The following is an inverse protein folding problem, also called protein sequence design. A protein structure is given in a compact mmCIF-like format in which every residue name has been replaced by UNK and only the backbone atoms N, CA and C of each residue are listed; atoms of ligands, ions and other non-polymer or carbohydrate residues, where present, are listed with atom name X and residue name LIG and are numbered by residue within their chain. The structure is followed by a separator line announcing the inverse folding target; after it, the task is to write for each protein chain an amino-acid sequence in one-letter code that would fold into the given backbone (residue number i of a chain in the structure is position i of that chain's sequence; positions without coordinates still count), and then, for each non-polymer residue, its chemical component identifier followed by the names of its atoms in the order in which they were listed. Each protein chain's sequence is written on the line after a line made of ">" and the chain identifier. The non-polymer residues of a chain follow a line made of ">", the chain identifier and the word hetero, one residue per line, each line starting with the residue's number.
data_IF_373721769548
#
_entry.id   IF_373721769548
#
_cell.length_a   1.000
_cell.length_b   1.000
_cell.length_c   1.000
_cell.angle_alpha   90.00
_cell.angle_beta   90.00
_cell.angle_gamma   90.00
#
_symmetry.space_group_name_H-M   'P 1'
#
loop_
_entity.id
_entity.type
_entity.pdbx_description
1 polymer ?
#
# COMPACT_ATOMS: atom_id res chain seq x y z
N UNK A 1 -22.20 15.30 7.06
CA UNK A 1 -22.50 16.28 7.58
C UNK A 1 -21.81 17.36 6.47
N UNK A 2 -22.39 18.91 6.83
CA UNK A 2 -21.70 19.84 6.71
C UNK A 2 -20.74 20.26 7.38
N UNK A 3 -19.35 20.79 7.24
CA UNK A 3 -18.32 21.44 8.08
C UNK A 3 -18.05 22.61 6.84
N UNK A 4 -17.00 23.36 7.71
CA UNK A 4 -17.16 24.77 7.37
C UNK A 4 -15.45 24.29 6.62
N UNK A 5 -15.25 25.22 5.42
CA UNK A 5 -13.76 25.10 5.34
C UNK A 5 -12.68 25.40 6.04
N UNK A 6 -11.81 24.55 5.91
CA UNK A 6 -10.49 24.49 6.64
C UNK A 6 -9.40 25.48 6.38
N UNK A 7 -8.49 26.07 6.67
CA UNK A 7 -7.77 26.96 6.82
C UNK A 7 -6.15 25.88 6.98
N UNK A 8 -5.06 26.29 6.11
CA UNK A 8 -4.08 26.14 6.62
C UNK A 8 -3.23 26.49 7.43
N UNK A 9 -2.43 26.79 8.44
CA UNK A 9 -1.61 26.77 9.49
C UNK A 9 -0.36 27.07 8.50
N UNK A 10 0.64 27.15 9.53
CA UNK A 10 2.04 27.43 9.08
C UNK A 10 2.35 25.88 8.67
N UNK A 11 3.37 26.29 7.07
CA UNK A 11 3.77 25.08 7.03
C UNK A 11 2.63 23.56 6.11
N UNK A 12 1.30 24.21 6.31
CA UNK A 12 0.57 23.56 5.60
C UNK A 12 -0.63 24.07 4.22
N UNK A 13 -0.97 23.53 3.78
CA UNK A 13 -1.51 23.34 2.31
C UNK A 13 -2.83 22.95 2.52
N UNK A 14 -3.64 23.37 1.84
CA UNK A 14 -5.41 22.75 1.52
C UNK A 14 -5.23 22.61 0.43
N UNK A 15 -5.76 21.49 0.34
CA UNK A 15 -6.21 20.36 -1.00
C UNK A 15 -7.59 20.33 -1.18
N UNK A 16 -7.80 20.85 -2.58
CA UNK A 16 -9.23 20.46 -2.97
C UNK A 16 -9.50 19.51 -3.54
N UNK A 17 -9.86 18.22 -3.06
CA UNK A 17 -10.28 16.90 -3.07
C UNK A 17 -10.64 16.73 -4.49
N UNK A 18 -10.55 15.92 -5.47
CA UNK A 18 -11.00 15.27 -6.80
C UNK A 18 -11.05 13.73 -6.41
N UNK A 19 -10.54 13.22 -5.73
CA UNK A 19 -10.28 11.58 -5.22
C UNK A 19 -9.93 11.25 -4.27
N UNK A 20 -10.53 10.30 -3.16
CA UNK A 20 -10.23 9.84 -1.80
C UNK A 20 -10.13 8.43 -2.04
N UNK A 21 -9.32 7.58 -1.80
CA UNK A 21 -8.91 6.03 -1.68
C UNK A 21 -9.35 5.41 -0.45
N UNK A 22 -9.79 4.21 -0.37
CA UNK A 22 -10.28 3.31 0.23
C UNK A 22 -9.33 2.29 0.96
N UNK A 23 -8.82 2.15 1.81
CA UNK A 23 -8.15 1.08 2.09
C UNK A 23 -8.85 0.08 3.27
N UNK A 24 -8.54 -1.40 3.20
CA UNK A 24 -8.93 -2.43 3.86
C UNK A 24 -8.34 -1.38 5.71
N UNK A 25 -7.50 -0.92 5.94
CA UNK A 25 -7.12 -0.33 7.31
C UNK A 25 -8.14 0.83 7.57
N UNK A 26 -9.10 1.68 6.94
CA UNK A 26 -9.97 2.65 7.25
C UNK A 26 -11.02 2.10 7.35
N UNK A 27 -11.77 0.93 6.69
CA UNK A 27 -12.67 0.12 7.49
C UNK A 27 -12.25 -0.62 8.84
N UNK A 28 -11.59 -1.31 8.63
CA UNK A 28 -11.04 -2.06 9.89
C UNK A 28 -10.84 -1.35 10.81
N UNK A 29 -10.55 0.25 11.25
CA UNK A 29 -10.14 1.64 11.91
C UNK A 29 -11.82 1.69 12.20
N UNK A 30 -12.61 2.01 11.06
CA UNK A 30 -13.84 2.10 11.69
C UNK A 30 -14.76 1.07 12.13
N UNK A 31 -14.57 -0.07 11.93
CA UNK A 31 -15.14 -1.40 12.88
C UNK A 31 -14.37 -1.49 14.45
N UNK A 32 -13.67 -1.41 14.88
CA UNK A 32 -12.60 -1.93 15.33
C UNK A 32 -12.01 -0.97 16.70
N UNK A 33 -11.83 0.52 16.08
CA UNK A 33 -11.39 1.35 17.16
C UNK A 33 -12.60 2.27 17.62
N UNK A 34 -12.39 2.88 18.92
CA UNK A 34 -13.09 3.53 19.60
C UNK A 34 -12.92 5.36 18.76
N UNK A 35 -13.56 5.93 18.70
CA UNK A 35 -13.22 7.14 18.11
C UNK A 35 -12.40 8.24 19.25
N UNK A 36 -11.47 8.50 18.77
CA UNK A 36 -10.09 9.08 19.43
C UNK A 36 -10.39 10.95 19.15
N UNK A 37 -11.56 10.86 18.33
CA UNK A 37 -12.01 12.77 18.29
C UNK A 37 -13.40 12.63 18.48
N UNK A 38 -14.45 13.37 18.55
CA UNK A 38 -15.92 13.95 18.48
C UNK A 38 -16.22 13.45 17.18
N UNK A 39 -15.47 13.89 16.41
CA UNK A 39 -16.04 13.55 14.77
C UNK A 39 -14.60 13.47 14.08
N UNK A 40 -14.73 12.46 13.05
CA UNK A 40 -13.87 11.92 12.04
C UNK A 40 -14.03 12.27 10.72
N UNK A 41 -13.65 12.39 9.61
CA UNK A 41 -13.28 12.73 8.20
C UNK A 41 -12.70 11.56 7.88
N UNK A 42 -12.75 10.40 7.31
CA UNK A 42 -12.18 8.60 7.15
C UNK A 42 -11.25 9.24 6.16
N UNK A 43 -10.49 8.51 5.74
CA UNK A 43 -9.62 7.88 4.51
C UNK A 43 -7.85 8.41 4.60
N UNK A 44 -6.99 7.80 4.27
CA UNK A 44 -5.93 8.19 4.12
C UNK A 44 -5.13 8.76 2.96
N UNK A 45 -5.94 8.50 2.27
CA UNK A 45 -5.58 8.61 0.37
C UNK A 45 -6.38 9.18 -0.03
N UNK A 46 -5.71 10.64 -1.02
CA UNK A 46 -6.58 11.25 -1.95
C UNK A 46 -5.79 12.11 -2.97
N UNK A 47 -6.46 12.39 -3.89
CA UNK A 47 -5.64 13.28 -4.70
C UNK A 47 -6.71 14.42 -5.05
N UNK A 48 -5.84 15.73 -5.61
CA UNK A 48 -6.59 17.14 -5.80
C UNK A 48 -5.59 18.15 -6.57
N UNK A 49 -5.66 18.90 -6.23
CA UNK A 49 -5.14 20.28 -6.28
C UNK A 49 -5.35 21.24 -5.30
N UNK A 50 -3.83 21.54 -5.20
CA UNK A 50 -3.86 22.83 -3.87
C UNK A 50 -4.37 24.11 -4.09
N UNK A 51 -5.71 24.42 -3.57
CA UNK A 51 -6.03 25.73 -4.04
C UNK A 51 -5.55 26.82 -2.98
N UNK A 52 -5.00 26.04 -1.72
CA UNK A 52 -4.50 27.43 -0.71
C UNK A 52 -3.35 27.00 0.35
N UNK A 53 -2.36 28.08 -0.07
CA UNK A 53 -1.15 27.70 1.06
C UNK A 53 -0.98 28.80 2.09
N UNK A 54 -0.70 27.83 3.41
CA UNK A 54 -0.56 28.75 4.91
C UNK A 54 0.86 29.25 4.84
N UNK A 55 1.33 30.22 5.46
CA UNK A 55 2.51 31.11 5.90
C UNK A 55 3.77 29.80 5.62
N UNK A 56 4.68 30.19 5.38
CA UNK A 56 6.13 29.38 5.20
C UNK A 56 5.80 28.21 3.57
N UNK A 57 4.68 28.04 2.99
CA UNK A 57 4.55 27.66 1.96
C UNK A 57 4.91 28.55 0.89
N UNK A 58 5.75 28.33 -0.46
CA UNK A 58 5.93 28.83 -1.68
C UNK A 58 4.40 28.78 -2.20
N UNK A 59 3.36 30.08 -2.53
CA UNK A 59 2.51 30.64 -3.49
C UNK A 59 2.37 29.97 -4.97
N UNK A 60 3.34 29.06 -5.38
CA UNK A 60 3.79 28.14 -6.91
C UNK A 60 3.18 27.41 -6.39
N UNK A 61 3.04 26.47 -5.44
CA UNK A 61 2.26 25.36 -5.43
C UNK A 61 0.31 25.50 -5.49
N UNK A 62 0.10 26.95 -5.60
CA UNK A 62 -1.00 26.71 -5.94
C UNK A 62 -1.53 26.38 -7.32
N UNK A 63 -2.53 25.98 -7.58
CA UNK A 63 -3.09 25.17 -8.70
C UNK A 63 -1.98 23.44 -9.01
N UNK A 64 -1.58 23.36 -8.25
CA UNK A 64 0.02 21.90 -8.41
C UNK A 64 -1.39 20.85 -8.00
N UNK A 65 -1.36 20.12 -9.26
CA UNK A 65 -2.19 19.02 -8.84
C UNK A 65 -1.19 17.96 -7.97
N UNK A 66 -1.73 17.43 -6.83
CA UNK A 66 -1.32 16.50 -6.18
C UNK A 66 -2.18 15.02 -5.46
N UNK A 67 -1.00 13.73 -5.30
CA UNK A 67 -1.88 13.07 -4.58
C UNK A 67 -1.27 13.61 -2.86
N UNK A 68 -1.87 12.85 -1.93
CA UNK A 68 -1.41 12.66 -0.30
C UNK A 68 -2.00 11.46 0.23
N UNK A 69 -1.23 11.40 1.10
CA UNK A 69 -0.57 10.38 2.11
C UNK A 69 -1.28 10.23 3.56
N UNK A 70 -1.22 9.38 4.28
CA UNK A 70 -1.54 9.52 5.77
C UNK A 70 -2.62 10.91 6.16
N UNK A 71 -3.54 11.15 5.32
CA UNK A 71 -4.30 12.20 5.79
C UNK A 71 -5.23 12.48 7.39
N UNK A 72 -5.72 11.39 7.31
CA UNK A 72 -6.42 11.15 8.57
C UNK A 72 -5.37 10.13 10.14
N UNK A 73 -4.42 10.07 9.78
CA UNK A 73 -3.66 9.71 10.57
C UNK A 73 -3.27 10.13 12.03
N UNK A 74 -3.48 9.96 12.93
CA UNK A 74 -3.73 10.79 14.57
C UNK A 74 -4.44 12.20 14.19
N UNK A 75 -4.96 12.21 13.38
CA UNK A 75 -5.67 13.87 13.31
C UNK A 75 -7.12 13.21 12.77
N UNK A 76 -8.07 14.06 13.24
CA UNK A 76 -9.65 13.68 12.88
C UNK A 76 -10.28 14.24 11.24
N UNK A 77 -9.03 14.82 10.58
CA UNK A 77 -9.83 14.98 9.24
C UNK A 77 -8.84 14.02 7.89
N UNK A 78 -9.54 13.48 7.45
CA UNK A 78 -9.37 12.43 6.04
C UNK A 78 -9.49 13.04 4.74
N UNK A 79 -9.60 12.10 3.41
CA UNK A 79 -10.06 12.85 2.40
C UNK A 79 -11.63 12.40 2.20
N UNK A 80 -12.34 11.89 2.68
CA UNK A 80 -13.50 11.56 2.06
C UNK A 80 -14.33 12.86 2.30
N UNK A 81 -13.64 13.93 1.97
CA UNK A 81 -14.68 15.25 2.34
C UNK A 81 -13.77 15.93 0.53
N UNK A 82 -14.46 17.81 0.22
CA UNK A 82 -14.09 18.60 -0.61
C UNK A 82 -12.76 19.05 -0.30
N UNK A 83 -12.63 19.39 0.90
CA UNK A 83 -11.17 19.82 1.21
C UNK A 83 -10.72 19.32 2.40
N UNK A 84 -8.99 19.12 2.36
CA UNK A 84 -8.40 18.83 3.45
C UNK A 84 -7.17 19.68 3.61
N UNK A 85 -6.45 20.21 4.76
CA UNK A 85 -5.72 20.89 5.28
C UNK A 85 -4.28 20.07 5.73
N UNK A 86 -3.31 19.70 5.35
CA UNK A 86 -2.12 19.11 5.80
C UNK A 86 -0.50 19.59 5.87
N UNK A 87 0.24 19.25 6.16
CA UNK A 87 1.49 19.73 6.19
C UNK A 87 1.72 19.27 4.04
N UNK A 88 2.56 20.53 4.10
CA UNK A 88 2.92 20.11 2.55
C UNK A 88 3.94 19.48 2.36
N UNK A 89 4.27 18.54 2.83
CA UNK A 89 5.21 17.30 2.71
C UNK A 89 4.16 16.24 2.39
N UNK A 90 2.83 16.52 2.74
CA UNK A 90 1.71 15.35 2.80
C UNK A 90 1.70 15.54 1.27
N UNK A 91 1.85 16.46 0.66
CA UNK A 91 1.13 16.97 -0.84
C UNK A 91 1.87 16.41 -1.94
N UNK A 92 1.79 15.21 -2.41
CA UNK A 92 3.13 15.00 -3.54
C UNK A 92 2.63 15.48 -4.53
N UNK A 93 3.57 16.37 -5.78
CA UNK A 93 3.10 15.97 -7.04
C UNK A 93 2.85 15.05 -7.53
N UNK A 94 1.81 14.96 -8.47
CA UNK A 94 0.77 14.10 -9.51
C UNK A 94 1.40 14.20 -10.77
N UNK A 95 1.83 13.46 -11.72
CA UNK A 95 2.33 13.52 -13.03
C UNK A 95 0.81 13.91 -14.12
N UNK A 96 1.11 15.06 -14.52
CA UNK A 96 0.01 15.35 -15.62
C UNK A 96 -0.75 13.93 -16.54
N UNK A 97 -0.32 13.42 -16.53
CA UNK A 97 -0.71 12.02 -17.47
C UNK A 97 -1.68 11.14 -16.72
N UNK A 98 -1.20 11.25 -15.02
CA UNK A 98 -2.35 10.31 -14.11
C UNK A 98 -3.37 11.59 -14.14
N UNK A 99 -4.76 10.21 -13.75
CA UNK A 99 -6.25 10.42 -13.55
C UNK A 99 -5.74 10.97 -11.97
N UNK A 100 -7.05 11.83 -10.48
CA UNK A 100 -6.98 12.05 -9.48
C UNK A 100 -7.27 10.68 -8.83
N UNK A 101 -7.77 10.05 -9.98
CA UNK A 101 -8.36 8.48 -9.05
C UNK A 101 -7.41 7.64 -8.99
N UNK A 102 -6.18 7.50 -10.04
CA UNK A 102 -5.16 6.64 -10.13
C UNK A 102 -3.72 7.62 -8.85
N UNK A 103 -3.98 8.87 -8.40
CA UNK A 103 -3.48 9.36 -7.77
C UNK A 103 -3.77 9.10 -6.30
N UNK A 104 -5.16 8.93 -5.96
CA UNK A 104 -5.46 8.25 -4.31
C UNK A 104 -5.12 6.84 -4.74
N UNK A 105 -4.90 6.25 -5.45
CA UNK A 105 -4.34 4.63 -5.04
C UNK A 105 -3.21 4.94 -4.54
N UNK A 106 -2.34 5.65 -4.26
CA UNK A 106 -0.62 5.85 -4.25
C UNK A 106 -0.32 5.77 -2.37
N UNK A 107 -0.98 6.86 -1.82
CA UNK A 107 -0.71 6.97 -0.19
C UNK A 107 -0.33 5.36 0.47
N UNK A 108 -1.72 4.93 0.63
CA UNK A 108 -1.37 3.45 1.32
C UNK A 108 -1.07 2.66 0.52
N UNK A 109 -1.29 2.03 -0.42
CA UNK A 109 -0.99 0.66 -1.57
C UNK A 109 0.72 1.10 -2.28
N UNK A 110 0.55 2.08 -2.47
CA UNK A 110 2.12 2.20 -2.81
C UNK A 110 3.21 2.38 -2.33
N UNK A 111 3.22 3.32 -1.07
CA UNK A 111 4.03 3.38 -0.41
C UNK A 111 4.47 2.61 0.72
N UNK A 112 3.38 1.31 0.79
CA UNK A 112 3.84 0.24 1.46
C UNK A 112 4.74 -1.06 0.60
N UNK A 113 3.97 -0.81 -0.96
CA UNK A 113 5.16 -1.81 -1.73
C UNK A 113 6.35 -1.32 -1.90
N UNK A 114 6.76 0.18 -1.96
CA UNK A 114 8.39 0.81 -2.08
C UNK A 114 9.00 0.51 -1.35
N UNK A 115 8.34 0.71 -0.04
CA UNK A 115 9.32 0.16 1.68
C UNK A 115 9.63 -1.53 1.30
N UNK A 116 8.10 -1.90 1.18
CA UNK A 116 8.76 -3.14 1.33
C UNK A 116 10.10 -4.02 -0.02
N UNK A 117 10.00 -2.96 -0.76
CA UNK A 117 11.03 -3.38 -2.20
C UNK A 117 12.64 -2.59 -1.26
N UNK A 118 12.51 -1.87 -0.53
CA UNK A 118 13.74 -1.19 -0.45
C UNK A 118 13.87 -1.74 0.90
N UNK A 119 13.03 -2.64 1.68
CA UNK A 119 13.74 -3.34 2.99
C UNK A 119 14.17 -4.57 2.51
N UNK A 120 13.38 -5.34 1.05
CA UNK A 120 14.31 -6.59 0.38
C UNK A 120 15.60 -5.80 -0.02
N UNK A 121 16.18 -4.76 -0.17
CA UNK A 121 17.44 -4.69 -0.51
C UNK A 121 17.38 -4.74 -2.30
N UNK A 122 18.71 -4.76 -2.37
CA UNK A 122 18.58 -5.16 -4.11
C UNK A 122 18.51 -6.69 -4.75
N UNK A 123 16.98 -6.34 -5.23
CA UNK A 123 16.50 -7.25 -5.80
C UNK A 123 16.89 -8.01 -7.56
N UNK A 124 17.72 -7.44 -7.90
CA UNK A 124 18.17 -7.90 -9.47
C UNK A 124 18.41 -9.27 -9.28
N UNK A 125 18.39 -10.06 -10.00
CA UNK A 125 18.46 -11.40 -10.42
C UNK A 125 17.92 -12.37 -9.11
N UNK A 126 17.29 -11.82 -8.26
CA UNK A 126 16.87 -12.56 -6.92
C UNK A 126 15.29 -13.00 -7.53
N UNK A 127 15.07 -14.34 -6.63
CA UNK A 127 13.74 -14.30 -6.24
C UNK A 127 13.18 -14.02 -5.61
N UNK A 128 11.57 -13.52 -5.46
CA UNK A 128 10.86 -12.75 -4.37
C UNK A 128 9.49 -13.58 -4.29
N UNK A 129 8.60 -13.66 -3.36
CA UNK A 129 7.68 -14.64 -2.53
C UNK A 129 6.65 -13.00 -2.70
N UNK A 130 5.62 -13.12 -3.14
CA UNK A 130 4.71 -11.47 -2.61
C UNK A 130 3.36 -12.39 -2.73
N UNK A 131 2.95 -12.16 -1.06
CA UNK A 131 1.78 -13.06 -0.65
C UNK A 131 0.54 -12.15 -1.27
N UNK A 132 -0.60 -12.39 -2.01
CA UNK A 132 -1.73 -11.70 -1.86
C UNK A 132 -1.56 -10.99 -3.27
N UNK A 133 -0.76 -11.38 -4.25
CA UNK A 133 0.44 -10.11 -5.14
C UNK A 133 -1.01 -10.06 -6.19
N UNK A 134 -2.09 -9.91 -6.03
CA UNK A 134 -3.29 -9.56 -6.96
C UNK A 134 -4.43 -8.55 -5.92
N UNK A 135 -3.78 -8.36 -4.67
CA UNK A 135 -4.38 -7.51 -3.76
C UNK A 135 -3.78 -5.68 -4.61
N UNK A 136 -4.46 -4.83 -3.56
CA UNK A 136 -4.01 -3.37 -4.28
C UNK A 136 -2.09 -3.34 -3.88
N UNK A 137 -1.74 -3.16 -2.88
CA UNK A 137 -0.57 -3.14 -2.81
C UNK A 137 0.49 -4.53 -2.66
N UNK A 138 0.28 -5.70 -3.22
CA UNK A 138 0.95 -6.73 -3.71
C UNK A 138 0.70 -6.46 -5.27
N UNK A 139 -0.26 -5.31 -6.35
CA UNK A 139 0.35 -5.78 -7.43
C UNK A 139 1.17 -4.30 -7.55
N UNK A 140 1.43 -3.51 -6.48
CA UNK A 140 2.38 -2.69 -6.61
C UNK A 140 3.83 -3.37 -6.24
N UNK A 141 3.60 -4.26 -5.43
CA UNK A 141 4.77 -5.12 -4.90
C UNK A 141 5.41 -5.94 -5.93
N UNK A 142 4.61 -6.35 -6.53
CA UNK A 142 4.90 -7.41 -7.66
C UNK A 142 5.91 -6.51 -9.37
N UNK A 143 5.17 -5.50 -9.14
CA UNK A 143 5.74 -4.77 -10.56
C UNK A 143 6.52 -3.77 -9.85
N UNK A 144 6.85 -3.76 -8.88
CA UNK A 144 7.82 -2.56 -8.55
C UNK A 144 9.13 -3.74 -8.42
N UNK A 145 9.71 -4.60 -8.00
CA UNK A 145 10.07 -5.91 -7.43
C UNK A 145 10.68 -6.67 -9.00
N UNK A 146 9.60 -6.71 -10.12
CA UNK A 146 9.89 -6.50 -11.56
C UNK A 146 10.85 -5.97 -12.25
N UNK A 147 10.41 -4.45 -11.66
CA UNK A 147 11.14 -3.18 -12.55
C UNK A 147 13.06 -3.28 -11.36
N UNK A 148 13.10 -3.56 -10.46
CA UNK A 148 14.28 -3.94 -9.82
C UNK A 148 14.69 -5.05 -10.19
N UNK A 149 14.40 -5.93 -11.53
CA UNK A 149 14.84 -6.89 -11.82
C UNK A 149 14.32 -7.99 -11.24
N UNK A 150 13.62 -8.56 -10.32
CA UNK A 150 13.30 -9.89 -9.67
C UNK A 150 12.70 -10.42 -10.51
N UNK A 151 12.63 -11.59 -10.18
CA UNK A 151 11.47 -13.11 -10.70
C UNK A 151 11.01 -13.11 -9.39
N UNK A 152 9.32 -13.18 -9.62
CA UNK A 152 8.39 -12.17 -8.66
C UNK A 152 7.28 -14.11 -8.81
N UNK A 153 7.49 -14.65 -7.52
CA UNK A 153 6.42 -15.77 -7.41
C UNK A 153 5.37 -15.00 -6.92
N UNK A 154 3.91 -15.07 -7.13
CA UNK A 154 2.47 -14.29 -6.28
C UNK A 154 2.38 -15.42 -6.04
N UNK A 155 1.13 -14.96 -4.78
CA UNK A 155 -0.18 -16.07 -4.16
C UNK A 155 -1.33 -15.73 -4.93
N UNK A 156 -2.22 -15.93 -4.68
CA UNK A 156 -3.76 -15.15 -5.01
C UNK A 156 -4.98 -16.40 -4.57
N UNK A 157 -6.26 -16.24 -4.25
CA UNK A 157 -7.43 -16.73 -3.76
C UNK A 157 -8.49 -16.93 -4.51
N UNK A 158 -7.84 -16.37 -6.15
CA UNK A 158 -9.19 -16.82 -7.07
C UNK A 158 -8.58 -16.43 -8.49
N UNK A 159 -9.14 -16.91 -9.04
CA UNK A 159 -8.64 -16.66 -10.69
C UNK A 159 -8.65 -15.42 -11.32
N UNK A 160 -9.42 -14.83 -11.06
CA UNK A 160 -9.32 -12.99 -11.36
C UNK A 160 -8.22 -12.09 -10.56
N UNK A 161 -7.45 -13.03 -8.75
CA UNK A 161 -6.39 -12.26 -8.61
C UNK A 161 -5.14 -12.60 -9.06
N UNK A 162 -5.29 -13.89 -9.47
CA UNK A 162 -4.44 -14.62 -10.62
C UNK A 162 -3.99 -13.70 -11.76
N UNK A 163 -4.97 -13.35 -12.56
CA UNK A 163 -4.76 -12.90 -13.77
C UNK A 163 -4.50 -11.06 -13.30
N UNK A 164 -4.35 -10.39 -12.07
CA UNK A 164 -4.32 -9.28 -11.69
C UNK A 164 -2.58 -9.28 -11.45
N UNK A 165 -2.25 -10.71 -10.96
CA UNK A 165 -0.78 -10.62 -10.46
C UNK A 165 -0.38 -11.09 -11.67
N UNK A 166 -0.23 -12.16 -12.78
CA UNK A 166 0.08 -12.52 -13.61
C UNK A 166 0.31 -10.85 -14.79
N UNK A 167 -0.45 -9.98 -14.47
CA UNK A 167 -0.60 -8.37 -15.64
C UNK A 167 0.58 -7.77 -14.64
N UNK A 168 0.58 -7.63 -13.66
CA UNK A 168 1.40 -7.01 -12.49
C UNK A 168 3.09 -7.27 -13.31
N UNK A 169 3.42 -8.66 -13.70
CA UNK A 169 4.89 -9.13 -14.45
C UNK A 169 4.63 -10.54 -13.61
N UNK A 170 4.32 -10.93 -12.58
CA UNK A 170 4.50 -12.30 -11.87
C UNK A 170 4.75 -13.66 -12.66
N UNK A 171 5.86 -13.95 -12.16
CA UNK A 171 6.68 -15.16 -13.36
C UNK A 171 5.53 -16.25 -13.31
N UNK A 172 4.98 -16.75 -11.67
CA UNK A 172 3.97 -17.87 -11.40
C UNK A 172 3.20 -17.28 -10.29
N UNK A 173 2.10 -17.98 -10.55
CA UNK A 173 0.95 -17.56 -9.31
C UNK A 173 0.62 -18.69 -8.58
N UNK A 174 0.20 -18.92 -7.46
CA UNK A 174 0.38 -19.87 -6.57
C UNK A 174 -1.52 -19.92 -5.88
N UNK A 175 -1.99 -20.40 -6.47
CA UNK A 175 -3.34 -20.44 -5.62
C UNK A 175 -3.80 -20.93 -4.42
N UNK A 176 -3.30 -20.43 -3.26
CA UNK A 176 -3.05 -20.85 -2.15
C UNK A 176 -4.40 -21.50 -1.39
N UNK A 177 -5.80 -21.61 -1.80
CA UNK A 177 -6.71 -22.25 -1.42
C UNK A 177 -6.61 -24.04 -1.97
N UNK A 178 -5.88 -23.82 -2.93
CA UNK A 178 -5.75 -25.06 -4.21
C UNK A 178 -4.31 -25.84 -3.60
N UNK A 179 -3.34 -25.22 -3.50
CA UNK A 179 -2.07 -25.59 -3.38
C UNK A 179 -0.95 -25.31 -2.06
N UNK A 180 -0.60 -25.79 -1.58
CA UNK A 180 0.30 -25.39 -0.16
C UNK A 180 1.63 -24.34 -0.88
N UNK A 181 1.62 -23.23 -0.55
CA UNK A 181 2.15 -22.39 -0.80
C UNK A 181 3.79 -22.71 -0.78
N UNK A 182 3.99 -23.69 0.33
CA UNK A 182 5.73 -24.03 0.77
C UNK A 182 6.08 -24.92 -0.49
N UNK A 183 5.77 -26.18 -0.53
CA UNK A 183 5.90 -26.78 -1.21
C UNK A 183 6.04 -26.67 -2.85
N UNK A 184 5.24 -25.89 -3.19
CA UNK A 184 5.25 -25.30 -4.86
C UNK A 184 6.40 -24.30 -4.81
N UNK A 185 6.46 -23.24 -3.87
CA UNK A 185 7.88 -22.45 -4.11
C UNK A 185 9.01 -23.37 -4.15
N UNK A 186 8.60 -24.43 -3.29
CA UNK A 186 10.21 -25.24 -3.37
C UNK A 186 10.54 -25.42 -4.60
N UNK A 187 9.48 -25.86 -5.49
CA UNK A 187 9.18 -27.20 -6.96
C UNK A 187 9.41 -25.70 -7.64
N UNK A 188 9.14 -24.69 -7.97
CA UNK A 188 9.14 -23.46 -8.72
C UNK A 188 10.42 -23.33 -8.64
N UNK A 189 11.34 -22.94 -7.72
CA UNK A 189 12.87 -23.06 -6.91
C UNK A 189 14.16 -23.66 -7.21
N UNK A 190 13.38 -25.12 -7.88
CA UNK A 190 14.13 -26.44 -8.00
C UNK A 190 14.45 -26.83 -6.24
N UNK A 191 13.59 -26.27 -5.33
CA UNK A 191 14.36 -26.49 -4.04
C UNK A 191 15.32 -25.38 -3.29
N UNK A 192 15.66 -24.40 -3.98
CA UNK A 192 16.53 -23.20 -3.63
C UNK A 192 15.82 -22.38 -2.71
N UNK A 193 14.74 -22.03 -2.68
CA UNK A 193 13.84 -21.28 -2.17
C UNK A 193 13.75 -19.58 -2.81
N UNK A 194 13.71 -18.92 -1.89
CA UNK A 194 13.31 -17.46 -2.51
C UNK A 194 14.22 -16.79 -1.47
N UNK A 195 14.98 -15.37 -2.02
CA UNK A 195 15.92 -14.47 -1.23
C UNK A 195 14.80 -13.27 -0.46
N UNK A 196 13.75 -13.17 -0.83
CA UNK A 196 12.77 -12.49 -0.38
C UNK A 196 11.39 -12.71 -0.16
N UNK A 197 10.50 -12.40 0.85
CA UNK A 197 8.99 -12.59 0.62
C UNK A 197 8.57 -11.38 1.34
N UNK A 198 7.62 -10.85 0.64
CA UNK A 198 6.72 -9.67 1.07
C UNK A 198 5.24 -9.81 1.52
N UNK A 199 5.18 -9.66 2.79
CA UNK A 199 3.98 -10.62 3.19
C UNK A 199 3.01 -9.54 3.56
N UNK A 200 1.49 -9.91 3.76
CA UNK A 200 0.30 -9.10 3.59
C UNK A 200 -0.50 -9.46 5.05
N UNK A 201 0.09 -10.85 5.24
CA UNK A 201 -0.98 -11.02 6.56
C UNK A 201 -0.03 -12.22 6.98
N UNK A 202 0.63 -11.62 8.17
CA UNK A 202 1.97 -12.82 8.76
C UNK A 202 1.13 -13.81 9.66
N UNK A 203 0.25 -13.19 10.08
CA UNK A 203 -1.06 -14.69 11.09
C UNK A 203 -1.43 -16.03 10.01
N UNK A 204 -1.44 -15.70 8.75
CA UNK A 204 -1.69 -16.81 7.86
C UNK A 204 -0.59 -17.48 7.00
N UNK A 205 1.16 -16.75 7.16
CA UNK A 205 2.22 -16.95 6.07
C UNK A 205 2.72 -17.32 7.10
N UNK A 206 2.73 -16.96 8.53
CA UNK A 206 4.21 -17.27 9.03
C UNK A 206 4.75 -18.75 8.91
N UNK A 207 4.03 -19.50 9.11
CA UNK A 207 4.78 -20.78 9.01
C UNK A 207 5.29 -21.54 7.57
N UNK A 208 5.76 -20.62 6.62
CA UNK A 208 6.36 -20.25 5.63
C UNK A 208 7.93 -19.97 6.19
N UNK A 209 8.21 -19.63 7.19
CA UNK A 209 9.59 -19.73 7.92
C UNK A 209 9.94 -20.92 7.88
N UNK A 210 9.04 -21.72 8.47
CA UNK A 210 9.47 -23.12 8.91
C UNK A 210 9.54 -24.33 7.65
N UNK A 211 9.47 -23.58 7.10
CA UNK A 211 9.16 -24.56 5.52
C UNK A 211 10.11 -24.50 4.71
N UNK A 212 11.71 -24.09 5.27
CA UNK A 212 12.02 -23.75 3.97
C UNK A 212 12.60 -23.03 2.51
N UNK A 213 11.07 -22.04 2.72
CA UNK A 213 11.05 -21.18 1.79
C UNK A 213 11.91 -20.18 1.24
N UNK A 214 12.54 -19.86 2.89
CA UNK A 214 13.41 -18.82 2.64
C UNK A 214 14.22 -19.01 2.10
N UNK A 215 15.36 -18.48 1.79
CA UNK A 215 17.18 -19.18 1.51
C UNK A 215 17.82 -18.48 2.39
N UNK A 216 18.61 -19.18 3.16
CA UNK A 216 19.67 -18.86 3.86
C UNK A 216 20.10 -17.33 3.65
N UNK A 217 20.33 -16.33 5.00
CA UNK A 217 20.05 -14.45 4.83
C UNK A 217 19.21 -14.13 3.93
N UNK A 218 17.72 -14.67 3.94
CA UNK A 218 16.67 -14.22 3.30
C UNK A 218 16.43 -12.92 4.26
N UNK A 219 15.13 -12.24 3.55
CA UNK A 219 14.89 -11.31 4.17
C UNK A 219 13.15 -11.60 3.83
N UNK A 220 12.45 -11.88 5.51
CA UNK A 220 11.18 -11.85 5.27
C UNK A 220 10.63 -10.17 5.89
N UNK A 221 9.73 -9.41 4.98
CA UNK A 221 9.36 -8.41 5.03
C UNK A 221 7.22 -8.30 5.46
N UNK A 222 7.10 -8.13 6.70
CA UNK A 222 5.95 -7.83 6.70
C UNK A 222 4.93 -6.67 6.97
N UNK A 223 4.20 -6.36 6.15
CA UNK A 223 3.02 -5.19 6.26
C UNK A 223 2.09 -5.11 6.74
N UNK A 224 1.40 -6.46 7.22
CA UNK A 224 -0.13 -6.82 7.63
C UNK A 224 0.03 -7.33 8.56
N UNK A 225 -0.77 -7.58 9.15
CA UNK A 225 -1.77 -8.94 9.19
C UNK A 225 -3.27 -8.78 10.08
N UNK A 226 -3.83 -9.97 9.76
CA UNK A 226 -5.50 -10.04 9.99
C UNK A 226 -6.07 -10.50 11.45
N UNK A 227 -4.84 -11.18 12.03
CA UNK A 227 -4.91 -11.69 13.66
C UNK A 227 -3.66 -10.72 14.05
N UNK A 228 -3.68 -9.57 15.12
CA UNK A 228 -2.68 -8.90 15.90
C UNK A 228 -2.65 -9.78 17.33
N UNK A 229 -1.65 -9.75 17.90
CA UNK A 229 -1.40 -10.06 19.14
C UNK A 229 0.07 -11.24 18.95
N UNK A 230 -0.52 -12.06 19.77
CA UNK A 230 1.06 -13.02 20.19
C UNK A 230 0.80 -14.26 18.73
N UNK A 231 1.93 -14.26 17.92
CA UNK A 231 2.06 -15.29 16.63
C UNK A 231 3.10 -16.36 17.50
N UNK A 232 2.99 -17.34 17.42
CA UNK A 232 4.36 -18.42 17.19
C UNK A 232 5.30 -17.70 15.84
N UNK A 233 6.50 -17.95 16.33
CA UNK A 233 7.89 -18.07 15.14
C UNK A 233 8.61 -18.82 15.61
N UNK A 234 9.01 -19.64 14.75
CA UNK A 234 9.97 -20.50 14.82
C UNK A 234 11.58 -19.62 14.48
N UNK A 235 12.09 -19.58 16.25
CA UNK A 235 13.40 -18.89 16.21
C UNK A 235 14.81 -19.91 16.19
N UNK A 236 14.45 -21.47 16.07
CA UNK A 236 15.76 -22.02 15.55
C UNK A 236 15.48 -21.66 13.88
N UNK A 237 14.67 -22.02 13.30
CA UNK A 237 14.73 -21.31 11.49
C UNK A 237 15.72 -20.07 11.35
N UNK A 238 14.87 -18.97 11.87
CA UNK A 238 15.51 -17.79 11.84
C UNK A 238 17.09 -18.09 12.59
N UNK A 239 17.26 -18.70 13.53
CA UNK A 239 18.91 -18.30 14.19
C UNK A 239 19.79 -18.99 12.91
N UNK A 240 18.89 -20.49 12.41
CA UNK A 240 20.52 -21.67 12.29
C UNK A 240 20.49 -20.99 10.58
N UNK A 241 19.38 -20.07 10.18
CA UNK A 241 19.34 -19.43 8.47
C UNK A 241 19.20 -18.19 8.36
N UNK A 242 20.25 -17.43 9.94
CA UNK A 242 20.26 -15.79 9.48
C UNK A 242 19.25 -15.28 9.11
N UNK A 243 18.29 -15.77 9.09
CA UNK A 243 16.80 -14.85 8.39
C UNK A 243 16.60 -13.57 9.07
N UNK A 244 16.12 -13.27 8.23
CA UNK A 244 15.97 -11.09 8.83
C UNK A 244 14.29 -10.95 8.88
N UNK A 245 14.18 -11.09 10.17
CA UNK A 245 12.34 -10.46 10.42
C UNK A 245 11.82 -9.24 10.29
N UNK A 246 11.77 -8.44 9.19
CA UNK A 246 11.15 -7.14 9.58
C UNK A 246 10.01 -6.65 9.18
N UNK A 247 9.44 -6.40 9.86
CA UNK A 247 7.65 -5.77 10.12
C UNK A 247 7.97 -4.00 10.24
N UNK A 248 7.20 -3.29 9.46
CA UNK A 248 6.66 -1.94 9.58
C UNK A 248 5.69 -1.59 8.92
N UNK A 249 5.09 -0.33 9.77
CA UNK A 249 3.90 0.20 10.05
C UNK A 249 4.15 1.58 8.81
N UNK A 250 3.66 1.22 7.52
CA UNK A 250 3.66 2.57 6.60
C UNK A 250 3.02 3.63 6.76
N UNK A 251 2.50 4.13 8.25
CA UNK A 251 1.84 5.27 8.37
C UNK A 251 2.96 5.95 9.77
N UNK A 252 3.58 5.12 10.48
CA UNK A 252 4.84 5.35 10.88
C UNK A 252 6.22 5.49 10.24
N UNK A 253 6.36 5.60 9.18
CA UNK A 253 7.89 5.41 8.60
C UNK A 253 8.70 7.06 9.28
N UNK A 254 10.25 6.70 9.04
CA UNK A 254 10.84 7.62 9.52
C UNK A 254 10.58 8.70 8.59
N UNK A 255 11.44 9.61 8.84
CA UNK A 255 10.95 10.98 7.97
C UNK A 255 12.42 10.48 6.75
N UNK A 256 13.33 10.01 6.69
CA UNK A 256 14.14 9.24 5.52
C UNK A 256 14.00 8.44 4.74
N UNK A 257 13.14 7.72 5.42
CA UNK A 257 12.79 6.40 4.87
C UNK A 257 11.12 6.58 4.06
N UNK A 258 10.56 7.93 4.34
CA UNK A 258 9.85 8.27 3.73
C UNK A 258 9.70 8.78 2.81
N UNK A 259 10.70 10.27 2.80
CA UNK A 259 11.48 10.56 1.53
C UNK A 259 11.74 9.91 0.29
N UNK A 260 12.94 9.18 0.84
CA UNK A 260 13.38 8.50 -0.26
C UNK A 260 12.09 6.98 -0.70
N UNK A 261 11.31 6.71 -0.02
CA UNK A 261 10.21 6.26 -0.95
C UNK A 261 9.09 7.05 -1.83
N UNK A 262 8.76 8.41 -1.25
CA UNK A 262 8.53 9.12 -2.36
C UNK A 262 8.90 9.35 -3.44
N UNK A 263 10.14 10.03 -3.24
CA UNK A 263 11.65 9.71 -4.49
C UNK A 263 11.38 9.07 -5.23
N UNK A 264 11.53 7.56 -5.15
CA UNK A 264 11.49 6.45 -5.83
C UNK A 264 10.01 6.11 -6.05
N UNK A 265 8.92 6.28 -5.55
CA UNK A 265 7.62 6.27 -6.60
C UNK A 265 7.37 7.34 -7.44
N UNK A 266 7.86 8.27 -7.58
CA UNK A 266 7.97 9.71 -7.76
C UNK A 266 8.44 9.70 -9.30
N UNK A 267 9.77 9.01 -9.40
CA UNK A 267 10.41 8.36 -10.44
C UNK A 267 9.82 8.10 -11.37
N UNK A 268 9.24 6.25 -10.53
CA UNK A 268 8.36 5.45 -11.65
C UNK A 268 7.37 6.21 -11.97
N UNK A 269 6.44 7.06 -11.27
CA UNK A 269 5.32 7.63 -12.07
C UNK A 269 5.70 8.64 -13.12
N UNK A 270 6.57 9.23 -12.68
CA UNK A 270 6.98 10.41 -13.98
C UNK A 270 7.48 9.36 -15.42
N UNK A 271 8.15 8.54 -14.87
CA UNK A 271 8.23 7.72 -16.44
C UNK A 271 7.45 6.60 -16.36
N UNK A 272 5.83 6.75 -16.37
CA UNK A 272 5.02 5.50 -16.73
C UNK A 272 5.26 4.42 -16.35
N UNK A 273 5.57 4.18 -15.91
CA UNK A 273 6.13 2.54 -15.41
C UNK A 273 5.37 1.66 -14.67
N UNK A 274 4.45 2.20 -13.70
CA UNK A 274 2.82 1.83 -12.76
C UNK A 274 1.92 1.64 -13.75
N UNK A 275 1.01 0.64 -13.34
CA UNK A 275 0.01 0.64 -13.45
C UNK A 275 -0.80 0.43 -12.27
N UNK A 276 -2.27 1.45 -12.61
CA UNK A 276 -2.70 1.83 -11.18
C UNK A 276 -4.19 0.97 -11.92
N UNK A 277 -4.59 0.12 -10.20
CA UNK A 277 -6.11 -0.66 -10.58
C UNK A 277 -6.67 0.24 -9.96
N UNK A 278 -7.93 0.97 -9.88
CA UNK A 278 -8.77 1.43 -9.94
C UNK A 278 -10.32 0.45 -9.90
N UNK A 279 -10.62 -0.14 -8.56
CA UNK A 279 -12.01 -1.31 -8.73
C UNK A 279 -12.70 -0.57 -8.63
N UNK A 280 -13.45 0.41 -8.23
CA UNK A 280 -14.96 1.33 -8.27
C UNK A 280 -14.93 2.12 -7.76
N UNK A 281 -15.61 3.06 -8.46
CA UNK A 281 -15.77 4.38 -8.02
C UNK A 281 -16.98 4.44 -7.74
N UNK A 282 -16.97 5.52 -6.48
CA UNK A 282 -18.52 5.82 -6.05
C UNK A 282 -18.19 7.43 -5.64
N UNK A 283 -19.74 8.09 -5.60
CA UNK A 283 -19.45 9.80 -5.35
C UNK A 283 -19.39 9.87 -3.73
N UNK A 284 -19.10 10.39 -3.36
CA UNK A 284 -19.05 11.22 -1.89
C UNK A 284 -19.93 10.52 -0.77
N UNK A 285 -21.35 10.84 -1.65
CA UNK A 285 -22.25 10.36 -1.05
C UNK A 285 -22.92 9.23 -0.83
N UNK A 286 -22.30 8.49 -1.18
CA UNK A 286 -22.14 6.64 -1.35
C UNK A 286 -21.06 6.03 -1.22
N UNK A 287 -20.39 6.78 0.11
CA UNK A 287 -19.46 6.84 1.07
C UNK A 287 -19.88 5.20 2.21
N UNK A 288 -20.79 4.79 2.80
CA UNK A 288 -21.43 3.71 3.16
C UNK A 288 -20.88 3.04 2.65
N UNK A 289 -21.73 2.69 0.59
CA UNK A 289 -21.62 1.79 -0.20
C UNK A 289 -20.55 1.08 -0.63
N UNK A 290 -19.47 2.11 -0.51
CA UNK A 290 -17.88 2.07 -0.54
C UNK A 290 -17.65 1.26 0.29
N UNK A 291 -17.79 1.39 1.25
CA UNK A 291 -16.59 0.86 2.46
C UNK A 291 -17.67 -0.66 2.74
N UNK A 292 -18.67 -0.65 2.39
CA UNK A 292 -19.62 -2.14 2.45
C UNK A 292 -18.71 -3.00 1.44
N UNK A 293 -18.52 -2.43 0.07
CA UNK A 293 -18.27 -2.88 -1.02
C UNK A 293 -16.60 -3.53 -1.05
N UNK A 294 -15.68 -2.46 0.12
CA UNK A 294 -14.34 -3.08 0.84
C UNK A 294 -14.71 -3.87 1.40
N UNK A 295 -15.03 -4.23 2.49
CA UNK A 295 -15.40 -5.24 3.25
C UNK A 295 -15.86 -6.52 2.40
N UNK A 296 -16.86 -6.63 2.04
CA UNK A 296 -16.84 -7.91 0.94
C UNK A 296 -16.08 -8.71 0.19
N UNK A 297 -15.30 -7.66 0.68
CA UNK A 297 -13.59 -8.23 0.32
C UNK A 297 -13.10 -8.87 -1.53
N UNK A 298 -14.38 -8.41 -2.54
CA UNK A 298 -14.61 -8.53 -3.50
C UNK A 298 -13.79 -7.70 -4.73
N UNK A 299 -13.43 -6.57 -4.03
CA UNK A 299 -12.66 -5.95 -4.92
C UNK A 299 -11.13 -6.05 -5.48
N UNK A 300 -10.98 -5.71 -6.90
CA UNK A 300 -9.47 -5.58 -7.46
C UNK A 300 -8.78 -4.52 -7.81
N UNK A 301 -8.31 -4.03 -6.95
CA UNK A 301 -7.64 -2.59 -7.21
C UNK A 301 -8.24 -1.97 -5.71
N UNK A 302 -7.86 -0.72 -5.94
CA UNK A 302 -8.42 0.04 -4.70
C UNK A 302 -9.82 0.78 -5.14
N UNK A 303 -10.42 1.02 -3.93
CA UNK A 303 -11.96 1.74 -3.97
C UNK A 303 -11.38 3.09 -4.24
N UNK A 304 -12.09 3.98 -5.22
CA UNK A 304 -12.58 5.61 -4.73
C UNK A 304 -13.81 5.73 -4.54
N UNK A 305 -13.55 7.47 -3.84
CA UNK A 305 -14.95 8.05 -3.97
C UNK A 305 -14.38 9.24 -5.27
N UNK A 306 -15.03 9.62 -5.78
CA UNK A 306 -15.28 10.99 -6.36
C UNK A 306 -15.78 12.20 -5.81
N UNK A 307 -15.25 12.69 -5.49
CA UNK A 307 -15.92 14.55 -4.92
C UNK A 307 -15.94 15.38 -5.93
#
# INVERSE_FOLDING_TARGET
>A
GELSDPEPGIGEVRVKLHASGINPSDVKFRLRRPLDFEQIVPHSDGAGTIDYVGPGVGSHRVGQRVWVWNAQWRRPWGTACEYVVLPEAQAVPLPDAMSFEQGACLGIPALTAVRSIQLAGSLAGKTVLVTGAGSAVGHYATQMAVLEGARVIGTAGSGARREDAEQAGAFSVIDYKQTAVGPRVLELTQGAGVDAVIDMDFSSTAALLSENVLKAHGVYICYGSNTTGILPVDLKTLLWRSIDLRCFLVYDLLPDDRAACIEKLSGWLEQGRLQHRVAKTFRLRQTVAAHEFVESGSKRGTVVLRI
#
